data_IF_177802814493
#
_entry.id   IF_177802814493
#
_cell.length_a   1.000
_cell.length_b   1.000
_cell.length_c   1.000
_cell.angle_alpha   90.00
_cell.angle_beta   90.00
_cell.angle_gamma   90.00
#
_symmetry.space_group_name_H-M   'P 1'
#
loop_
_entity.id
_entity.type
_entity.pdbx_description
1 polymer ?
#
# COMPACT_ATOMS: atom_id res chain seq x y z
N UNK A 1 3.01 13.79 -12.22
CA UNK A 1 3.32 13.47 -13.17
C UNK A 1 2.24 12.35 -14.33
N UNK A 2 1.27 12.46 -13.86
CA UNK A 2 0.22 12.01 -14.86
C UNK A 2 -0.66 12.83 -15.33
N UNK A 3 -1.44 12.88 -16.38
CA UNK A 3 -2.71 12.95 -17.03
C UNK A 3 -3.69 12.18 -16.90
N UNK A 4 -5.21 13.18 -17.02
CA UNK A 4 -6.31 12.06 -16.07
C UNK A 4 -6.42 10.84 -17.05
N UNK A 5 -5.79 11.23 -18.60
CA UNK A 5 -6.17 9.54 -19.33
C UNK A 5 -4.75 8.15 -18.62
N UNK A 6 -3.94 8.93 -18.71
CA UNK A 6 -2.67 8.29 -17.74
C UNK A 6 -3.33 7.78 -17.08
N UNK A 7 -3.87 8.14 -15.60
CA UNK A 7 -4.20 7.94 -14.02
C UNK A 7 -5.25 6.85 -14.95
N UNK A 8 -6.58 7.05 -15.78
CA UNK A 8 -7.03 6.06 -15.77
C UNK A 8 -6.68 4.89 -16.46
N UNK A 9 -5.95 5.26 -17.79
CA UNK A 9 -4.95 3.73 -17.87
C UNK A 9 -4.48 3.02 -17.16
N UNK A 10 -3.56 3.93 -16.12
CA UNK A 10 -3.36 2.88 -15.42
C UNK A 10 -4.24 1.83 -14.59
N UNK A 11 -5.28 2.84 -13.65
CA UNK A 11 -5.97 2.25 -13.26
C UNK A 11 -6.86 0.82 -13.58
N UNK A 12 -7.43 1.18 -15.06
CA UNK A 12 -7.91 0.21 -15.87
C UNK A 12 -7.19 -1.13 -16.01
N UNK A 13 -5.89 -0.71 -16.51
CA UNK A 13 -4.94 -1.88 -16.68
C UNK A 13 -4.59 -2.64 -15.33
N UNK A 14 -4.19 -2.21 -14.31
CA UNK A 14 -4.63 -3.11 -12.71
C UNK A 14 -5.39 -3.37 -12.67
N UNK A 15 -6.74 -2.54 -12.76
CA UNK A 15 -8.39 -3.38 -12.59
C UNK A 15 -8.15 -4.82 -13.30
N UNK A 16 -7.92 -4.56 -14.52
CA UNK A 16 -8.10 -5.92 -15.40
C UNK A 16 -6.87 -6.92 -15.14
N UNK A 17 -5.79 -6.60 -14.81
CA UNK A 17 -4.74 -7.56 -14.13
C UNK A 17 -5.12 -8.37 -12.58
N UNK A 18 -6.21 -7.42 -11.66
CA UNK A 18 -6.74 -7.93 -10.68
C UNK A 18 -7.50 -8.23 -10.75
N UNK A 19 -8.62 -8.36 -11.57
CA UNK A 19 -10.45 -8.83 -11.89
C UNK A 19 -9.99 -10.40 -11.07
N UNK A 20 -9.30 -11.71 -12.47
CA UNK A 20 -9.49 -12.91 -12.35
C UNK A 20 -9.40 -13.41 -10.86
N UNK A 21 -8.34 -12.56 -10.68
CA UNK A 21 -7.68 -12.87 -8.73
C UNK A 21 -8.91 -12.47 -7.69
N UNK A 22 -9.08 -11.87 -7.51
CA UNK A 22 -10.37 -10.96 -7.12
C UNK A 22 -11.26 -12.04 -6.82
N UNK A 23 -11.67 -12.47 -8.25
CA UNK A 23 -12.65 -13.39 -8.51
C UNK A 23 -12.56 -14.61 -7.91
N UNK A 24 -11.43 -15.52 -7.75
CA UNK A 24 -10.49 -16.46 -7.44
C UNK A 24 -11.05 -16.39 -5.74
N UNK A 25 -10.52 -14.93 -5.48
CA UNK A 25 -10.57 -14.95 -3.70
C UNK A 25 -11.64 -15.40 -3.32
N UNK A 26 -12.94 -14.40 -3.39
CA UNK A 26 -14.20 -14.67 -3.05
C UNK A 26 -14.53 -15.81 -3.00
N UNK A 27 -13.83 -16.63 -3.97
CA UNK A 27 -15.04 -18.03 -4.66
C UNK A 27 -14.47 -18.85 -3.19
N UNK A 28 -12.58 -18.97 -3.74
CA UNK A 28 -12.12 -19.36 -2.35
C UNK A 28 -12.68 -19.20 -0.69
N UNK A 29 -12.75 -17.93 -0.46
CA UNK A 29 -13.72 -18.01 0.86
C UNK A 29 -15.01 -18.78 0.87
N UNK A 30 -15.90 -18.37 -0.52
CA UNK A 30 -17.29 -19.21 -0.20
C UNK A 30 -17.04 -20.57 -0.62
N UNK A 31 -16.13 -21.18 -0.84
CA UNK A 31 -16.21 -22.78 -0.35
C UNK A 31 -15.51 -23.18 0.76
N UNK A 32 -14.96 -22.70 0.93
CA UNK A 32 -14.28 -22.51 2.49
C UNK A 32 -15.21 -22.21 3.72
N UNK A 33 -16.05 -21.06 3.76
CA UNK A 33 -17.15 -20.91 4.42
C UNK A 33 -17.92 -22.07 3.84
N UNK A 34 -18.70 -22.41 3.41
CA UNK A 34 -19.22 -24.05 2.97
C UNK A 34 -18.52 -24.91 3.47
N UNK A 35 -17.33 -25.19 2.63
CA UNK A 35 -16.81 -26.68 3.94
C UNK A 35 -17.00 -26.48 5.50
N UNK A 36 -16.82 -25.54 6.11
CA UNK A 36 -17.06 -25.01 7.25
C UNK A 36 -18.57 -25.54 8.14
N UNK A 37 -19.04 -25.42 7.00
CA UNK A 37 -20.82 -25.51 7.42
C UNK A 37 -21.72 -24.19 7.85
N UNK A 38 -20.75 -23.02 7.28
CA UNK A 38 -21.48 -21.64 7.83
C UNK A 38 -22.65 -21.31 7.20
N UNK A 39 -23.98 -21.26 8.06
CA UNK A 39 -25.26 -20.86 7.47
C UNK A 39 -24.78 -19.32 6.04
N UNK A 40 -24.15 -18.86 6.49
CA UNK A 40 -23.95 -17.34 5.79
C UNK A 40 -23.05 -18.05 3.87
N UNK A 41 -22.63 -18.90 4.17
CA UNK A 41 -22.45 -19.74 3.38
C UNK A 41 -23.11 -19.20 1.17
N UNK A 42 -24.54 -19.82 1.81
CA UNK A 42 -25.06 -19.27 0.63
C UNK A 42 -25.75 -17.95 1.11
N UNK A 43 -25.49 -17.09 1.63
CA UNK A 43 -25.40 -15.31 1.52
C UNK A 43 -24.67 -14.96 1.93
N UNK A 44 -23.64 -14.86 1.19
CA UNK A 44 -22.25 -14.75 1.55
C UNK A 44 -21.69 -12.91 0.85
N UNK A 45 -21.80 -12.22 1.78
CA UNK A 45 -21.99 -10.77 1.93
C UNK A 45 -20.65 -10.03 2.32
N UNK A 46 -20.51 -8.59 2.22
CA UNK A 46 -19.32 -7.44 2.13
C UNK A 46 -18.50 -8.08 3.93
N UNK A 47 -19.48 -8.06 4.97
CA UNK A 47 -19.24 -8.63 6.14
C UNK A 47 -18.06 -9.64 6.45
N UNK A 48 -18.73 -10.49 5.97
CA UNK A 48 -18.03 -11.92 6.11
C UNK A 48 -16.89 -12.29 5.11
N UNK A 49 -16.42 -11.33 4.16
CA UNK A 49 -14.92 -11.44 3.66
C UNK A 49 -13.56 -11.06 4.62
N UNK A 50 -13.86 -10.15 5.35
CA UNK A 50 -12.40 -10.36 6.39
C UNK A 50 -12.72 -11.52 7.60
N UNK A 51 -13.73 -11.88 7.53
CA UNK A 51 -13.54 -13.15 8.61
C UNK A 51 -13.36 -14.20 8.21
N UNK A 52 -14.03 -14.46 6.42
CA UNK A 52 -13.88 -15.80 6.25
C UNK A 52 -12.10 -15.52 5.66
N UNK A 53 -11.71 -14.17 5.48
CA UNK A 53 -9.93 -14.45 4.88
C UNK A 53 -9.34 -14.97 5.77
N UNK A 54 -9.35 -14.50 7.08
CA UNK A 54 -8.51 -14.80 8.20
C UNK A 54 -8.64 -16.12 8.31
N UNK A 55 -9.89 -16.61 8.76
CA UNK A 55 -10.21 -18.55 8.90
C UNK A 55 -9.61 -19.37 7.67
N UNK A 56 -9.19 -18.92 6.22
CA UNK A 56 -8.77 -19.61 5.25
C UNK A 56 -7.24 -19.47 5.61
N UNK A 57 -6.79 -18.25 5.54
CA UNK A 57 -5.55 -17.66 6.32
C UNK A 57 -4.80 -18.73 7.38
N UNK A 58 -5.36 -18.91 8.13
CA UNK A 58 -5.02 -19.25 9.01
C UNK A 58 -5.11 -21.21 8.78
N UNK A 59 -5.89 -21.82 8.61
CA UNK A 59 -5.96 -23.05 7.65
C UNK A 59 -5.25 -22.94 6.64
N UNK A 60 -5.38 -22.32 5.70
CA UNK A 60 -3.86 -22.45 4.81
C UNK A 60 -2.56 -22.56 4.75
N UNK A 61 -2.11 -21.82 6.22
CA UNK A 61 -1.07 -21.19 6.39
C UNK A 61 -0.38 -21.32 7.28
N UNK A 62 -1.16 -22.21 8.56
CA UNK A 62 -0.82 -22.38 9.88
C UNK A 62 -0.14 -21.25 10.75
N UNK A 63 -0.82 -20.00 10.13
CA UNK A 63 -0.28 -18.90 10.88
C UNK A 63 -1.40 -18.21 11.64
N UNK A 64 -1.25 -17.62 12.99
CA UNK A 64 -2.41 -17.21 14.18
C UNK A 64 -1.80 -15.84 13.84
N UNK A 65 -2.56 -14.75 13.74
CA UNK A 65 -2.18 -13.14 13.90
C UNK A 65 -1.52 -13.01 15.39
N UNK A 66 -2.22 -13.58 16.71
CA UNK A 66 -2.09 -13.31 17.96
C UNK A 66 -1.25 -13.89 18.01
N UNK A 67 -0.70 -15.11 17.75
CA UNK A 67 1.10 -15.56 18.50
C UNK A 67 2.48 -14.85 17.70
N UNK A 68 1.74 -14.12 16.13
CA UNK A 68 3.05 -13.20 15.65
C UNK A 68 3.02 -12.10 16.78
N UNK A 69 2.17 -11.70 16.81
CA UNK A 69 1.90 -10.50 17.74
C UNK A 69 3.24 -10.27 18.66
N UNK A 70 3.05 -11.44 19.07
CA UNK A 70 4.32 -12.22 20.40
C UNK A 70 5.88 -11.49 20.10
N UNK A 71 6.56 -11.57 18.63
CA UNK A 71 7.58 -11.54 18.36
C UNK A 71 7.88 -9.77 17.81
N UNK A 72 6.67 -9.68 17.57
CA UNK A 72 6.89 -7.80 17.04
C UNK A 72 6.33 -6.40 18.34
N UNK A 73 7.09 -6.46 18.96
CA UNK A 73 7.16 -5.60 20.19
C UNK A 73 7.59 -4.02 19.48
N UNK A 74 6.84 -3.04 19.87
CA UNK A 74 7.22 -1.46 19.32
C UNK A 74 8.68 -1.50 19.16
N UNK A 75 9.83 -1.69 20.26
CA UNK A 75 10.69 -1.24 20.53
C UNK A 75 11.65 -2.30 19.63
N UNK A 76 11.15 -3.72 19.65
CA UNK A 76 12.62 -4.26 18.65
C UNK A 76 12.39 -3.70 17.50
N UNK A 77 10.99 -3.48 16.65
CA UNK A 77 10.86 -2.91 15.32
C UNK A 77 11.31 -1.63 15.12
N UNK A 78 11.45 -1.18 16.20
CA UNK A 78 12.27 0.40 15.66
C UNK A 78 13.52 -0.05 15.71
N UNK A 79 13.86 -0.56 16.92
CA UNK A 79 15.45 -1.61 16.54
C UNK A 79 16.45 -1.80 15.60
N UNK A 80 15.35 -2.98 14.76
CA UNK A 80 14.87 -3.24 13.53
C UNK A 80 14.97 -2.72 12.35
N UNK A 81 13.96 -1.42 12.65
CA UNK A 81 14.19 -0.71 11.46
C UNK A 81 15.24 0.58 11.29
N UNK A 82 15.98 1.16 12.49
CA UNK A 82 17.05 2.10 12.77
C UNK A 82 18.18 1.46 11.97
N UNK A 83 18.12 -0.13 12.39
CA UNK A 83 19.60 -1.00 11.96
C UNK A 83 19.58 -1.23 10.28
N UNK A 84 18.25 -1.47 9.74
CA UNK A 84 17.55 -1.21 8.58
C UNK A 84 18.43 0.24 7.20
N UNK A 85 17.73 1.12 8.08
CA UNK A 85 17.79 2.83 7.88
C UNK A 85 19.49 2.83 7.77
N UNK A 86 20.69 2.71 9.14
CA UNK A 86 21.63 2.39 8.83
C UNK A 86 21.97 1.61 7.75
N UNK A 87 22.01 0.28 7.21
CA UNK A 87 22.21 -0.60 6.51
C UNK A 87 22.33 0.13 5.26
N UNK A 88 21.09 0.57 4.66
CA UNK A 88 20.59 1.33 3.22
C UNK A 88 21.16 2.47 3.41
N UNK A 89 21.02 3.58 4.64
CA UNK A 89 21.07 4.70 4.03
C UNK A 89 22.67 5.43 4.92
N UNK A 90 23.01 4.90 5.98
CA UNK A 90 23.98 5.50 6.76
C UNK A 90 24.25 6.10 7.59
N UNK A 91 22.88 6.01 8.04
CA UNK A 91 22.33 7.13 9.12
C UNK A 91 22.22 6.60 10.58
N UNK A 92 22.48 7.00 11.55
CA UNK A 92 22.09 6.43 12.91
C UNK A 92 21.09 6.98 13.47
N UNK A 93 19.93 6.30 13.98
CA UNK A 93 18.40 7.11 15.29
C UNK A 93 18.64 7.00 16.62
N UNK A 94 18.68 7.85 17.20
CA UNK A 94 19.30 7.65 18.57
C UNK A 94 17.83 8.46 19.40
N UNK A 95 17.96 7.94 20.01
CA UNK A 95 16.10 8.40 21.50
C UNK A 95 16.81 9.45 21.50
N UNK A 96 16.13 11.12 21.45
CA UNK A 96 16.54 11.97 22.55
C UNK A 96 15.17 12.50 23.33
N UNK A 97 14.48 11.46 24.26
CA UNK A 97 13.40 11.73 24.48
C UNK A 97 13.82 12.99 26.02
N UNK A 98 12.71 13.86 26.10
CA UNK A 98 13.41 14.87 27.52
C UNK A 98 14.29 15.92 26.88
N UNK A 99 14.78 15.99 25.52
CA UNK A 99 15.65 17.14 25.29
C UNK A 99 14.62 18.51 24.59
N UNK A 100 13.22 18.09 24.31
CA UNK A 100 12.15 18.37 23.34
C UNK A 100 11.08 18.93 24.05
N UNK A 101 9.87 19.55 24.25
CA UNK A 101 8.74 19.59 24.80
C UNK A 101 7.80 18.39 23.62
N UNK A 102 6.84 17.90 24.54
CA UNK A 102 5.66 16.68 23.64
C UNK A 102 4.60 17.04 24.42
N UNK A 103 3.75 17.02 23.37
CA UNK A 103 2.17 16.90 23.43
C UNK A 103 1.63 16.24 24.55
N UNK A 104 1.95 14.79 24.43
CA UNK A 104 1.07 13.68 25.22
C UNK A 104 2.91 12.50 25.95
N UNK A 105 2.96 11.50 26.78
CA UNK A 105 3.72 11.29 27.55
C UNK A 105 3.91 9.77 26.61
N UNK A 106 3.36 9.13 25.48
CA UNK A 106 3.65 8.32 25.33
C UNK A 106 4.66 8.78 23.90
N UNK A 107 4.54 10.22 23.73
CA UNK A 107 5.60 11.02 22.38
C UNK A 107 7.35 10.52 22.43
N UNK A 108 7.42 9.89 21.22
CA UNK A 108 8.90 9.82 21.63
C UNK A 108 9.36 10.35 20.73
N UNK A 109 10.80 10.78 21.34
CA UNK A 109 11.95 11.71 20.04
C UNK A 109 12.83 11.02 19.89
N UNK A 110 13.53 11.58 18.87
CA UNK A 110 14.43 10.84 17.95
C UNK A 110 15.45 11.88 17.20
N UNK A 111 16.88 11.96 17.61
CA UNK A 111 17.20 12.86 16.33
C UNK A 111 18.76 11.64 15.64
N UNK A 112 18.66 12.15 14.67
CA UNK A 112 19.64 11.16 12.87
C UNK A 112 20.72 12.08 12.83
N UNK A 113 21.47 10.96 12.59
CA UNK A 113 23.06 11.33 12.80
C UNK A 113 24.09 10.79 11.61
N UNK A 114 25.02 11.72 10.64
CA UNK A 114 25.34 10.87 9.43
C UNK A 114 26.61 10.09 10.06
N UNK A 115 26.52 9.15 9.17
CA UNK A 115 27.87 7.81 9.93
C UNK A 115 27.78 7.30 10.61
N UNK A 116 28.92 6.45 11.51
CA UNK A 116 29.06 6.20 12.62
C UNK A 116 29.63 6.80 13.49
N UNK A 117 29.30 8.46 13.26
CA UNK A 117 29.95 9.16 14.17
C UNK A 117 29.26 9.61 15.41
N UNK A 118 29.41 8.68 16.44
CA UNK A 118 29.14 8.98 18.03
C UNK A 118 30.76 10.00 18.88
N UNK A 119 30.89 10.69 17.89
CA UNK A 119 31.82 11.61 18.15
C UNK A 119 31.36 12.74 19.24
N UNK A 120 31.71 12.90 20.11
CA UNK A 120 31.08 14.16 20.94
C UNK A 120 30.76 15.67 20.14
N UNK A 121 31.43 16.05 18.99
CA UNK A 121 31.48 16.71 18.46
C UNK A 121 30.83 16.78 17.28
N UNK A 122 30.17 15.53 16.68
CA UNK A 122 29.19 15.44 15.68
C UNK A 122 27.90 15.86 16.01
N UNK A 123 27.00 16.86 14.73
CA UNK A 123 25.68 17.60 15.31
C UNK A 123 24.36 16.44 14.24
N UNK A 124 23.49 16.52 15.02
CA UNK A 124 22.22 15.63 13.95
C UNK A 124 21.64 16.59 13.08
N UNK A 125 21.72 15.47 11.88
CA UNK A 125 21.21 16.26 10.43
C UNK A 125 20.08 16.45 10.67
N UNK A 126 19.00 15.89 11.49
CA UNK A 126 17.52 16.07 11.45
C UNK A 126 16.48 15.34 13.03
N UNK A 127 15.61 15.59 13.18
CA UNK A 127 15.08 15.07 14.00
C UNK A 127 13.56 14.45 13.40
N UNK A 128 12.84 13.53 14.56
CA UNK A 128 11.40 13.02 14.36
C UNK A 128 10.69 12.82 15.35
N UNK A 129 9.35 12.73 15.69
CA UNK A 129 8.70 12.39 16.74
C UNK A 129 7.60 11.18 16.44
N UNK A 130 7.35 9.92 17.36
CA UNK A 130 6.78 9.33 17.22
C UNK A 130 5.66 9.76 18.23
N UNK A 131 4.12 9.46 17.75
CA UNK A 131 2.95 8.95 18.43
C UNK A 131 2.49 7.84 18.18
N UNK A 132 2.55 6.90 18.95
CA UNK A 132 2.74 5.92 18.20
C UNK A 132 1.20 4.76 18.74
N UNK A 133 0.30 5.60 19.34
CA UNK A 133 -0.80 4.47 19.98
C UNK A 133 -2.23 5.28 19.65
N UNK A 134 -3.31 4.90 19.41
CA UNK A 134 -4.79 5.22 19.35
C UNK A 134 -5.27 5.79 20.84
N UNK A 135 -5.90 7.03 20.77
CA UNK A 135 -6.26 7.78 21.38
C UNK A 135 -7.87 8.48 20.40
N UNK A 136 -8.67 7.90 20.68
CA UNK A 136 -9.58 8.28 19.79
C UNK A 136 -10.29 9.05 20.30
N UNK A 137 -10.37 9.68 21.40
CA UNK A 137 -10.88 10.63 22.17
C UNK A 137 -10.71 11.99 22.07
N UNK A 138 -9.14 12.11 21.62
CA UNK A 138 -8.63 13.35 21.29
C UNK A 138 -7.64 13.01 20.26
N UNK A 139 -7.46 12.55 19.58
CA UNK A 139 -6.20 11.85 18.16
C UNK A 139 -7.46 11.39 17.02
N UNK A 140 -7.10 11.78 16.01
CA UNK A 140 -7.48 11.03 14.13
C UNK A 140 -7.11 9.92 14.15
N UNK A 141 -7.82 9.07 13.58
CA UNK A 141 -7.42 7.70 13.59
C UNK A 141 -6.58 7.73 11.90
N UNK A 142 -6.04 6.44 11.56
CA UNK A 142 -5.03 5.93 10.75
C UNK A 142 -3.60 6.41 11.05
N UNK A 143 -2.74 6.73 9.89
CA UNK A 143 -1.43 6.84 10.65
C UNK A 143 -1.10 7.30 9.27
N UNK A 144 0.36 8.13 9.70
CA UNK A 144 0.49 9.51 9.25
C UNK A 144 1.68 10.44 9.13
N UNK A 145 2.49 10.62 8.09
CA UNK A 145 3.99 11.23 8.44
C UNK A 145 2.97 13.04 8.28
N UNK A 146 3.90 13.74 9.17
CA UNK A 146 3.55 15.25 8.74
C UNK A 146 5.32 15.96 9.09
N UNK A 147 5.52 16.52 8.18
CA UNK A 147 6.79 17.73 8.48
C UNK A 147 6.17 19.16 8.96
N UNK A 148 6.88 19.17 10.33
CA UNK A 148 6.74 20.73 11.18
C UNK A 148 8.04 21.62 10.72
N UNK A 149 8.99 21.27 10.09
CA UNK A 149 9.95 22.30 9.80
C UNK A 149 10.49 21.21 8.62
N UNK A 150 10.99 22.03 7.51
CA UNK A 150 11.75 21.50 6.11
C UNK A 150 13.37 22.29 6.11
N UNK A 151 14.17 21.54 5.85
CA UNK A 151 15.34 22.48 5.65
C UNK A 151 15.52 23.43 4.38
N UNK A 152 16.26 24.54 5.26
CA UNK A 152 16.24 25.69 4.74
C UNK A 152 16.99 26.33 4.67
N UNK A 153 18.24 27.08 3.92
CA UNK A 153 19.25 27.93 3.97
C UNK A 153 18.74 29.45 4.39
N UNK A 154 17.23 29.84 3.90
CA UNK A 154 16.37 30.76 4.08
C UNK A 154 16.30 30.91 6.01
N UNK A 155 16.35 30.05 6.36
CA UNK A 155 16.40 29.93 8.38
C UNK A 155 17.35 30.52 9.01
N UNK A 156 17.28 31.34 10.25
CA UNK A 156 18.70 31.81 10.27
C UNK A 156 19.58 30.53 11.18
N UNK A 157 20.83 31.14 11.00
CA UNK A 157 22.03 30.05 11.32
C UNK A 157 21.69 29.59 12.87
N UNK A 158 20.87 30.02 13.99
CA UNK A 158 20.71 29.28 15.01
C UNK A 158 19.65 28.91 15.40
N UNK A 159 18.51 29.06 14.51
CA UNK A 159 17.86 27.74 13.79
C UNK A 159 18.44 26.81 12.73
N UNK A 160 19.30 25.82 13.41
CA UNK A 160 19.99 24.95 12.52
C UNK A 160 19.75 24.71 11.09
N UNK A 161 18.18 24.65 11.02
CA UNK A 161 17.88 24.56 9.45
C UNK A 161 17.41 23.26 9.19
N UNK A 162 17.48 21.95 9.98
CA UNK A 162 17.60 20.96 10.50
C UNK A 162 15.98 20.47 10.13
N UNK A 163 15.50 19.26 9.51
CA UNK A 163 13.96 19.02 9.09
C UNK A 163 13.78 18.38 10.62
N UNK A 164 12.59 18.20 10.90
CA UNK A 164 11.47 17.52 11.89
C UNK A 164 10.40 17.43 11.08
N UNK A 165 10.12 16.47 11.57
CA UNK A 165 9.04 15.69 11.05
C UNK A 165 8.44 14.58 12.39
N UNK A 166 7.12 14.29 11.94
CA UNK A 166 6.23 13.24 12.71
C UNK A 166 5.91 12.57 12.14
N UNK A 167 5.53 11.43 13.06
CA UNK A 167 4.96 9.85 12.48
C UNK A 167 3.77 9.70 13.88
N UNK A 168 2.74 9.77 13.36
CA UNK A 168 1.44 9.43 13.73
C UNK A 168 1.06 8.56 13.39
N UNK A 169 1.09 7.23 14.43
CA UNK A 169 -0.31 5.73 13.87
C UNK A 169 -0.87 5.69 15.04
N UNK A 170 -1.82 4.75 14.89
CA UNK A 170 -3.01 4.37 16.08
C UNK A 170 -2.81 2.89 16.45
N UNK A 171 -1.47 2.42 16.88
CA UNK A 171 -1.14 1.11 17.31
C UNK A 171 -1.96 1.03 18.59
N UNK A 172 -2.77 -0.03 18.91
CA UNK A 172 -2.78 -1.12 20.48
C UNK A 172 -2.10 -0.62 21.10
N UNK A 173 -2.66 0.19 22.13
CA UNK A 173 -1.94 0.71 23.38
C UNK A 173 -1.03 -0.31 24.23
N UNK A 174 -0.17 -0.05 25.02
CA UNK A 174 0.69 -0.87 26.01
C UNK A 174 -0.81 -1.50 26.72
N UNK A 175 -0.94 -3.52 27.27
CA UNK A 175 -1.67 -3.36 27.78
C UNK A 175 -0.97 -4.18 29.38
N UNK A 176 -1.61 -3.31 30.36
CA UNK A 176 -0.79 -3.73 31.58
C UNK A 176 0.44 -3.68 31.79
N UNK A 177 1.39 -4.89 32.08
CA UNK A 177 3.04 -4.78 31.87
C UNK A 177 3.72 -5.61 30.56
N UNK A 178 2.26 -5.40 29.22
CA UNK A 178 3.02 -6.06 27.84
C UNK A 178 3.31 -4.65 27.18
N UNK A 179 4.77 -4.54 26.31
CA UNK A 179 4.86 -3.69 25.57
C UNK A 179 3.62 -3.81 24.46
N UNK A 180 3.87 -2.93 23.58
CA UNK A 180 2.78 -2.69 22.32
C UNK A 180 3.05 -3.51 21.66
N UNK A 181 2.18 -4.66 21.38
CA UNK A 181 2.49 -5.79 20.47
C UNK A 181 1.92 -5.61 19.02
N UNK A 182 2.39 -5.64 17.94
CA UNK A 182 1.88 -4.96 16.75
C UNK A 182 1.85 -5.98 15.65
N UNK A 183 0.75 -6.05 14.91
CA UNK A 183 0.42 -7.30 13.56
C UNK A 183 1.75 -6.89 12.71
N UNK A 184 1.98 -7.83 11.77
CA UNK A 184 2.74 -7.44 10.60
C UNK A 184 2.42 -6.56 9.51
N UNK A 185 1.18 -6.22 9.61
CA UNK A 185 0.34 -4.45 9.43
C UNK A 185 0.78 -3.87 9.85
N UNK A 186 0.87 -3.85 11.12
CA UNK A 186 1.51 -2.16 12.15
C UNK A 186 2.97 -2.07 11.56
N UNK A 187 3.47 -3.57 11.46
CA UNK A 187 4.85 -3.47 11.05
C UNK A 187 4.81 -2.28 9.73
N UNK A 188 4.66 -3.05 8.81
CA UNK A 188 4.54 -2.55 7.69
C UNK A 188 3.82 -0.65 7.62
N UNK A 189 3.28 -0.34 8.16
CA UNK A 189 2.56 0.88 8.52
C UNK A 189 3.90 1.76 9.32
N UNK A 190 4.29 1.73 10.14
CA UNK A 190 5.45 2.24 10.47
C UNK A 190 6.85 2.26 9.73
N UNK A 191 7.12 1.37 9.24
CA UNK A 191 7.73 1.28 8.11
C UNK A 191 7.50 2.06 6.52
N UNK A 192 6.44 2.44 6.39
CA UNK A 192 5.43 3.33 5.56
C UNK A 192 6.22 4.86 5.96
N UNK A 193 5.76 4.84 7.04
CA UNK A 193 5.08 6.30 7.63
C UNK A 193 6.92 6.38 7.57
N UNK A 194 7.69 6.09 8.15
CA UNK A 194 8.94 5.91 7.90
C UNK A 194 9.64 6.68 6.93
N UNK A 195 9.50 5.96 5.30
CA UNK A 195 9.91 5.89 4.29
C UNK A 195 9.23 7.65 4.04
N UNK A 196 8.74 7.78 4.46
CA UNK A 196 8.81 9.91 4.51
C UNK A 196 9.22 10.53 5.16
N UNK A 197 9.46 10.13 6.19
CA UNK A 197 10.32 10.83 7.26
C UNK A 197 11.50 10.65 6.70
N UNK A 198 12.40 9.37 6.25
CA UNK A 198 13.39 9.20 5.16
C UNK A 198 13.42 10.76 4.42
N UNK A 199 12.83 10.84 3.41
CA UNK A 199 12.51 11.64 2.33
C UNK A 199 12.59 13.25 2.64
N UNK A 200 11.91 13.43 3.92
CA UNK A 200 12.23 14.91 4.41
C UNK A 200 13.08 14.93 5.13
N UNK A 201 13.89 14.30 5.60
CA UNK A 201 15.13 14.43 6.78
C UNK A 201 16.33 14.37 6.35
N UNK A 202 16.41 13.28 4.88
CA UNK A 202 17.35 13.18 4.41
C UNK A 202 17.76 14.05 3.18
N UNK A 203 17.02 14.68 2.64
CA UNK A 203 16.98 15.96 1.54
C UNK A 203 18.17 16.76 1.85
N UNK A 204 18.63 16.57 0.57
CA UNK A 204 19.92 17.51 0.13
C UNK A 204 19.80 18.87 -0.13
N UNK A 205 18.75 19.42 -0.70
CA UNK A 205 18.32 20.77 -1.13
C UNK A 205 18.19 21.41 0.40
N UNK A 206 18.70 22.74 0.01
CA UNK A 206 19.08 23.52 1.04
C UNK A 206 17.82 24.57 0.82
N UNK A 207 17.10 24.75 -0.85
CA UNK A 207 16.12 25.97 -0.95
C UNK A 207 14.85 25.21 -0.21
N UNK A 208 14.00 25.48 0.63
CA UNK A 208 13.39 25.16 1.55
C UNK A 208 11.71 25.07 0.89
N UNK A 209 11.27 25.81 -0.44
CA UNK A 209 10.35 25.67 -1.09
C UNK A 209 10.24 24.03 -2.21
N UNK A 210 11.50 23.54 -2.20
CA UNK A 210 11.63 22.21 -2.62
C UNK A 210 12.72 20.92 -1.85
N UNK A 211 12.58 21.39 -0.94
CA UNK A 211 13.29 20.81 0.05
C UNK A 211 12.65 19.73 1.19
N UNK A 212 13.02 18.43 1.32
CA UNK A 212 12.33 17.23 1.17
C UNK A 212 11.34 17.08 0.59
N UNK A 213 10.04 16.71 1.53
CA UNK A 213 8.55 16.72 0.22
C UNK A 213 7.78 17.58 -0.60
N UNK A 214 8.36 18.43 -0.64
CA UNK A 214 7.96 19.71 -1.07
C UNK A 214 8.44 19.84 -2.18
N UNK A 215 7.49 20.25 -3.58
CA UNK A 215 7.53 20.07 -4.46
C UNK A 215 7.33 18.92 -5.48
N UNK A 216 7.68 17.83 -4.82
CA UNK A 216 7.44 16.45 -5.57
C UNK A 216 5.77 15.98 -5.88
N UNK A 217 5.87 15.51 -7.34
CA UNK A 217 4.66 15.53 -7.60
C UNK A 217 3.59 14.29 -6.84
N UNK A 218 2.69 15.10 -6.20
CA UNK A 218 1.49 14.17 -5.56
C UNK A 218 1.66 12.59 -6.14
N UNK A 219 1.98 12.71 -7.22
CA UNK A 219 1.88 10.54 -7.76
C UNK A 219 2.76 10.02 -7.57
N UNK A 220 4.25 10.90 -7.05
CA UNK A 220 5.40 9.82 -6.84
C UNK A 220 5.72 10.17 -5.38
N UNK A 221 4.75 10.98 -4.19
CA UNK A 221 5.05 11.18 -2.66
C UNK A 221 5.59 9.99 -2.05
N UNK A 222 4.52 8.91 -2.30
CA UNK A 222 3.99 7.63 -1.62
C UNK A 222 5.21 6.27 -2.68
N UNK A 223 6.26 6.79 -3.50
CA UNK A 223 7.82 5.96 -3.47
C UNK A 223 8.44 5.67 -2.14
N UNK A 224 8.76 6.18 -1.48
CA UNK A 224 9.77 5.93 -0.68
C UNK A 224 9.25 5.77 0.24
N UNK A 225 7.96 5.96 0.81
CA UNK A 225 6.74 4.84 1.90
C UNK A 225 6.95 3.62 1.60
N UNK A 226 6.06 3.08 0.34
CA UNK A 226 5.92 1.63 -0.42
C UNK A 226 6.99 1.05 -0.51
N UNK A 227 8.37 1.51 -0.74
CA UNK A 227 9.31 1.19 -0.94
C UNK A 227 10.00 0.68 0.02
N UNK A 228 9.87 1.06 1.39
CA UNK A 228 10.17 0.83 2.99
C UNK A 228 9.21 -0.41 3.38
N UNK A 229 8.16 -0.25 2.95
CA UNK A 229 7.18 -1.83 3.17
C UNK A 229 7.83 -2.92 2.41
N UNK A 230 8.80 -2.71 1.34
CA UNK A 230 8.95 -4.10 0.97
C UNK A 230 9.87 -5.01 2.01
N UNK A 231 10.56 -3.96 2.48
CA UNK A 231 11.79 -5.13 3.52
C UNK A 231 11.25 -5.39 4.72
N UNK A 232 9.93 -5.11 5.20
CA UNK A 232 8.90 -5.93 5.87
C UNK A 232 9.37 -7.34 5.61
N UNK A 233 9.11 -7.94 4.62
CA UNK A 233 9.35 -9.10 3.70
C UNK A 233 11.00 -9.78 3.94
N UNK A 234 12.01 -8.81 3.77
CA UNK A 234 13.17 -9.26 4.13
C UNK A 234 13.93 -9.61 4.61
N UNK A 235 14.45 -10.93 4.32
CA UNK A 235 14.59 -12.06 6.17
C UNK A 235 15.29 -11.55 7.13
N UNK A 236 16.40 -10.81 6.67
CA UNK A 236 17.34 -10.51 7.46
C UNK A 236 16.88 -9.28 8.34
N UNK A 237 16.12 -8.07 8.03
CA UNK A 237 15.48 -7.38 8.39
C UNK A 237 14.24 -8.13 9.16
N UNK A 238 13.14 -8.65 8.71
CA UNK A 238 12.13 -9.40 9.74
C UNK A 238 12.75 -10.01 11.08
N UNK A 239 13.74 -10.55 10.48
CA UNK A 239 14.26 -11.68 11.78
C UNK A 239 15.25 -11.09 12.69
N UNK A 240 15.76 -10.04 12.25
CA UNK A 240 16.38 -9.27 13.06
C UNK A 240 15.35 -8.36 14.24
N UNK A 241 14.31 -7.91 13.57
CA UNK A 241 13.09 -7.15 14.36
C UNK A 241 12.41 -8.30 14.97
N UNK A 242 11.82 -9.45 14.46
CA UNK A 242 11.21 -10.48 15.13
C UNK A 242 11.55 -11.49 16.13
N UNK A 243 11.83 -11.10 17.19
CA UNK A 243 11.79 -11.30 18.70
C UNK A 243 11.10 -11.08 19.77
N UNK A 244 10.80 -12.87 20.21
CA UNK A 244 9.58 -12.90 21.35
C UNK A 244 9.78 -11.86 22.83
N UNK A 245 8.52 -11.20 22.98
CA UNK A 245 9.16 -10.00 23.98
C UNK A 245 9.48 -10.60 25.15
N UNK A 246 8.83 -11.76 25.68
CA UNK A 246 9.42 -11.92 26.90
C UNK A 246 11.05 -12.77 27.01
N UNK A 247 11.09 -14.05 26.04
CA UNK A 247 11.98 -14.91 26.06
C UNK A 247 13.18 -14.40 25.24
N UNK A 248 13.24 -12.66 24.11
CA UNK A 248 14.27 -13.02 23.80
C UNK A 248 14.20 -13.80 22.00
N UNK A 249 13.90 -14.78 21.80
CA UNK A 249 13.80 -16.19 21.00
C UNK A 249 13.52 -15.76 19.98
N UNK A 250 14.44 -15.78 18.93
CA UNK A 250 14.21 -15.00 17.20
C UNK A 250 13.09 -15.98 16.75
N UNK A 251 12.16 -15.29 15.92
CA UNK A 251 10.78 -16.11 15.36
C UNK A 251 11.34 -17.11 14.16
N UNK A 252 10.88 -18.30 14.54
CA UNK A 252 11.04 -19.59 13.57
C UNK A 252 10.85 -19.22 12.81
N UNK A 253 11.97 -19.77 11.95
CA UNK A 253 12.58 -19.85 10.55
C UNK A 253 11.40 -20.75 9.90
N UNK A 254 10.54 -21.41 9.96
CA UNK A 254 9.44 -22.02 9.73
C UNK A 254 8.46 -21.25 9.62
N UNK A 255 7.90 -20.22 10.71
CA UNK A 255 6.98 -19.21 10.66
C UNK A 255 7.38 -18.24 9.45
N UNK A 256 8.89 -17.83 9.78
CA UNK A 256 8.80 -16.71 8.79
C UNK A 256 8.78 -17.65 7.32
N UNK A 257 9.08 -18.89 6.88
CA UNK A 257 8.52 -19.34 5.54
C UNK A 257 6.95 -19.02 5.08
N UNK A 258 6.49 -19.57 6.27
CA UNK A 258 4.93 -19.30 6.26
C UNK A 258 4.73 -17.74 6.14
N UNK A 259 4.53 -17.20 6.58
CA UNK A 259 4.78 -15.59 6.03
C UNK A 259 5.08 -15.42 4.53
N UNK A 260 6.24 -16.09 4.54
CA UNK A 260 6.64 -15.17 2.68
C UNK A 260 5.63 -16.40 1.91
N UNK A 261 4.54 -17.30 2.27
CA UNK A 261 3.81 -17.77 1.59
C UNK A 261 2.24 -17.43 1.32
N UNK A 262 2.40 -16.60 2.20
CA UNK A 262 0.78 -15.94 3.00
C UNK A 262 1.11 -14.37 2.55
N UNK A 263 2.58 -14.03 1.55
CA UNK A 263 2.59 -12.61 1.18
C UNK A 263 1.14 -12.06 0.21
N UNK A 264 1.04 -12.74 -0.76
CA UNK A 264 0.27 -12.74 -1.80
C UNK A 264 -1.34 -13.27 -1.57
N UNK A 265 -1.29 -14.09 -0.85
CA UNK A 265 -2.81 -14.58 -0.15
C UNK A 265 -3.68 -13.29 -0.21
N UNK A 266 -5.05 -13.42 -1.04
CA UNK A 266 -6.31 -12.54 -1.22
C UNK A 266 -5.69 -11.33 -1.87
N UNK A 267 -4.78 -10.87 -2.35
CA UNK A 267 -4.21 -9.90 -3.42
C UNK A 267 -5.28 -9.34 -4.13
N UNK A 268 -6.28 -10.18 -5.18
CA UNK A 268 -7.35 -9.29 -5.45
C UNK A 268 -8.22 -8.63 -5.15
N UNK A 269 -8.70 -8.87 -3.70
CA UNK A 269 -9.87 -8.55 -2.77
C UNK A 269 -9.14 -7.42 -1.96
N UNK A 270 -7.89 -7.80 -1.85
CA UNK A 270 -7.15 -6.76 -0.91
C UNK A 270 -6.65 -5.42 -1.67
N UNK A 271 -6.56 -5.40 -3.24
CA UNK A 271 -5.79 -4.21 -3.79
C UNK A 271 -7.29 -4.10 -4.87
N UNK A 272 -8.32 -4.22 -5.09
CA UNK A 272 -9.61 -3.84 -5.83
C UNK A 272 -10.10 -2.98 -5.43
N UNK A 273 -10.43 -2.91 -3.80
CA UNK A 273 -11.17 -1.82 -3.55
C UNK A 273 -10.14 -0.59 -3.61
N UNK A 274 -8.86 -0.26 -3.27
CA UNK A 274 -7.98 0.87 -3.51
C UNK A 274 -8.14 1.18 -5.01
N UNK A 275 -8.02 0.55 -5.75
CA UNK A 275 -8.67 0.92 -7.32
C UNK A 275 -9.88 1.45 -7.47
N UNK A 276 -10.92 1.13 -6.84
CA UNK A 276 -12.39 1.42 -6.93
C UNK A 276 -11.87 2.89 -6.23
N UNK A 277 -11.22 3.52 -4.82
CA UNK A 277 -11.06 4.09 -4.58
C UNK A 277 -10.71 5.55 -5.32
N UNK A 278 -9.72 5.11 -6.14
CA UNK A 278 -8.84 5.51 -7.06
C UNK A 278 -9.78 6.32 -8.16
N UNK A 279 -10.75 5.46 -8.57
CA UNK A 279 -11.23 5.58 -10.01
C UNK A 279 -12.63 6.35 -9.85
N UNK A 280 -13.15 6.20 -8.72
CA UNK A 280 -14.37 6.95 -7.85
C UNK A 280 -14.02 7.98 -7.67
N UNK A 281 -12.79 8.16 -7.09
CA UNK A 281 -12.40 9.68 -7.06
C UNK A 281 -12.21 10.58 -8.29
N UNK A 282 -11.01 9.77 -9.27
CA UNK A 282 -11.25 10.46 -10.79
C UNK A 282 -12.93 10.90 -11.29
N UNK A 283 -13.51 10.19 -11.17
CA UNK A 283 -14.83 10.00 -11.71
C UNK A 283 -15.53 11.23 -11.38
N UNK A 284 -15.53 11.52 -9.87
CA UNK A 284 -16.28 12.72 -8.83
C UNK A 284 -15.13 13.61 -9.34
N UNK A 285 -14.50 14.08 -9.68
CA UNK A 285 -13.66 15.35 -10.10
C UNK A 285 -13.48 15.43 -11.51
N UNK A 286 -14.21 14.32 -11.97
CA UNK A 286 -13.83 14.83 -13.74
C UNK A 286 -15.08 15.07 -14.58
N UNK A 287 -16.26 13.76 -14.01
CA UNK A 287 -17.55 13.42 -14.80
C UNK A 287 -18.76 14.15 -14.29
N UNK A 288 -18.83 13.92 -12.97
CA UNK A 288 -19.57 14.30 -11.99
C UNK A 288 -19.94 15.75 -11.91
N UNK A 289 -21.66 16.39 -11.75
CA UNK A 289 -21.47 17.64 -12.04
C UNK A 289 -22.82 17.74 -10.48
N UNK A 290 -21.61 18.21 -9.41
CA UNK A 290 -22.72 18.50 -8.40
C UNK A 290 -24.01 19.56 -8.67
N UNK A 291 -25.01 19.28 -7.84
CA UNK A 291 -26.43 19.70 -8.05
C UNK A 291 -27.15 18.91 -9.42
N UNK A 292 -26.46 18.15 -10.47
CA UNK A 292 -27.70 17.42 -11.12
C UNK A 292 -27.90 16.33 -10.52
N UNK A 293 -28.59 15.53 -11.42
CA UNK A 293 -29.55 14.99 -11.38
C UNK A 293 -28.77 13.78 -10.57
N UNK A 294 -27.87 13.04 -10.65
CA UNK A 294 -27.10 12.11 -10.20
C UNK A 294 -26.34 12.22 -9.09
N UNK A 295 -26.75 11.69 -8.16
CA UNK A 295 -25.48 11.70 -6.75
C UNK A 295 -24.06 11.15 -6.30
N UNK A 296 -23.61 11.76 -5.73
CA UNK A 296 -22.38 10.84 -5.73
C UNK A 296 -22.40 8.81 -4.92
N UNK A 297 -23.42 9.10 -4.49
CA UNK A 297 -23.59 7.48 -4.19
C UNK A 297 -24.14 6.65 -5.40
N UNK A 298 -24.54 7.08 -6.83
CA UNK A 298 -24.53 6.90 -7.31
C UNK A 298 -23.26 6.43 -8.67
N UNK A 299 -22.59 7.48 -8.51
CA UNK A 299 -21.37 7.56 -9.34
C UNK A 299 -20.88 6.33 -8.80
N UNK A 300 -20.38 6.08 -7.34
CA UNK A 300 -20.09 4.88 -6.41
C UNK A 300 -20.63 3.57 -6.58
N UNK A 301 -21.89 3.32 -6.98
CA UNK A 301 -22.28 2.19 -6.94
C UNK A 301 -21.97 1.83 -8.97
N UNK A 302 -21.96 2.73 -9.56
CA UNK A 302 -21.59 2.37 -10.83
C UNK A 302 -20.16 1.88 -11.15
N UNK A 303 -19.47 2.68 -10.65
CA UNK A 303 -17.80 2.04 -10.21
C UNK A 303 -17.53 1.13 -9.31
N UNK A 304 -18.66 0.67 -8.48
CA UNK A 304 -18.57 -0.79 -7.86
C UNK A 304 -18.75 -1.89 -8.87
N UNK A 305 -19.93 -1.56 -9.22
CA UNK A 305 -20.45 -2.87 -10.14
C UNK A 305 -19.41 -3.34 -11.41
N UNK A 306 -18.02 -2.74 -11.63
CA UNK A 306 -17.09 -2.85 -12.38
C UNK A 306 -16.18 -2.88 -11.68
N UNK A 307 -15.27 -2.86 -10.04
CA UNK A 307 -14.68 -2.70 -9.66
C UNK A 307 -14.60 -3.85 -8.47
N UNK A 308 -16.19 -4.60 -8.17
CA UNK A 308 -16.19 -5.28 -6.79
C UNK A 308 -16.71 -6.75 -7.44
N UNK A 309 -16.60 -7.67 -6.74
CA UNK A 309 -17.12 -9.28 -7.26
C UNK A 309 -18.44 -9.42 -6.64
N UNK A 310 -18.51 -8.80 -5.72
CA UNK A 310 -19.73 -9.10 -4.85
C UNK A 310 -20.50 -7.91 -4.90
N UNK A 311 -21.85 -7.79 -5.40
CA UNK A 311 -22.80 -6.51 -5.50
C UNK A 311 -22.49 -5.38 -4.53
N UNK A 312 -22.66 -4.31 -5.14
CA UNK A 312 -22.69 -2.95 -4.36
C UNK A 312 -24.19 -3.06 -3.24
N UNK A 313 -23.31 -2.73 -2.10
CA UNK A 313 -25.01 -2.86 -0.85
C UNK A 313 -25.32 -1.28 -1.09
N UNK A 314 -26.58 -1.60 -1.00
CA UNK A 314 -27.67 -0.55 -1.45
C UNK A 314 -27.76 0.70 -0.56
N UNK A 315 -27.45 0.44 0.63
CA UNK A 315 -27.13 1.66 1.64
C UNK A 315 -25.50 2.20 1.83
N UNK A 316 -24.74 1.67 0.71
CA UNK A 316 -23.25 2.12 1.04
C UNK A 316 -22.80 3.61 1.48
N UNK A 317 -22.34 4.34 2.15
CA UNK A 317 -21.85 5.56 2.46
C UNK A 317 -20.50 5.70 3.01
N UNK A 318 -19.77 4.95 2.67
CA UNK A 318 -18.01 4.98 2.56
C UNK A 318 -17.53 6.04 1.91
N UNK A 319 -17.85 6.65 1.34
CA UNK A 319 -17.61 7.89 1.21
C UNK A 319 -17.65 9.38 2.18
N UNK A 320 -18.74 9.14 2.52
CA UNK A 320 -18.68 10.22 3.94
C UNK A 320 -17.53 10.37 4.65
N UNK A 321 -16.69 8.72 4.68
CA UNK A 321 -15.72 8.70 5.78
C UNK A 321 -14.48 8.47 4.33
N UNK A 322 -14.44 8.68 3.37
CA UNK A 322 -12.79 8.73 2.46
C UNK A 322 -12.44 10.55 2.75
N UNK A 323 -11.51 10.43 3.69
CA UNK A 323 -10.92 11.76 3.99
C UNK A 323 -10.35 12.01 2.74
N UNK A 324 -9.82 10.95 2.40
CA UNK A 324 -8.34 11.72 1.46
C UNK A 324 -8.95 12.40 0.62
N UNK A 325 -10.04 12.56 -0.06
CA UNK A 325 -10.05 13.41 -1.29
C UNK A 325 -10.98 13.64 -0.67
N UNK A 326 -11.51 14.31 0.32
CA UNK A 326 -12.48 15.21 1.28
C UNK A 326 -11.47 16.64 1.98
N UNK A 327 -10.70 15.99 2.60
CA UNK A 327 -9.91 16.47 3.31
C UNK A 327 -8.68 16.07 3.40
N UNK A 328 -7.98 15.57 2.67
CA UNK A 328 -6.50 14.65 2.96
C UNK A 328 -5.54 15.56 1.90
N UNK A 329 -5.68 15.67 0.57
CA UNK A 329 -4.67 16.28 -0.50
C UNK A 329 -4.51 15.53 -1.71
N UNK A 330 -5.34 13.97 -1.50
CA UNK A 330 -5.51 13.39 -2.36
C UNK A 330 -6.60 13.52 -3.73
N UNK A 331 -7.17 14.86 -3.67
CA UNK A 331 -8.63 15.07 -4.48
C UNK A 331 -8.06 14.84 -5.75
N UNK A 332 -8.74 14.19 -6.99
CA UNK A 332 -8.53 13.67 -7.90
C UNK A 332 -7.16 13.43 -8.10
N UNK A 333 -6.29 12.34 -6.92
CA UNK A 333 -5.19 12.34 -6.92
C UNK A 333 -5.15 11.24 -6.47
N UNK A 334 -6.08 10.45 -5.66
CA UNK A 334 -5.85 9.17 -4.71
C UNK A 334 -5.45 7.76 -5.56
N UNK A 335 -5.24 7.78 -6.74
CA UNK A 335 -4.94 7.11 -8.19
C UNK A 335 -3.16 7.24 -7.96
N UNK A 336 -2.39 8.27 -7.14
CA UNK A 336 -1.26 8.25 -6.90
C UNK A 336 -0.39 7.36 -6.02
N UNK A 337 -1.52 6.92 -5.15
CA UNK A 337 -1.01 5.11 -4.25
C UNK A 337 -0.80 4.58 -5.10
N UNK A 338 -1.66 4.02 -6.41
CA UNK A 338 -1.29 2.94 -7.19
C UNK A 338 -0.02 3.37 -8.05
N UNK A 339 0.01 4.53 -8.35
CA UNK A 339 1.42 5.14 -9.46
C UNK A 339 2.68 5.08 -8.89
N UNK A 340 2.76 5.31 -7.80
CA UNK A 340 3.84 5.31 -6.48
C UNK A 340 4.35 4.08 -6.49
N UNK A 341 3.39 3.11 -6.06
CA UNK A 341 3.32 1.69 -5.84
C UNK A 341 3.99 0.70 -7.28
N UNK A 342 4.12 1.45 -8.62
CA UNK A 342 4.50 0.75 -9.68
C UNK A 342 6.46 1.12 -9.40
N UNK A 343 6.20 2.62 -9.36
CA UNK A 343 7.77 3.07 -9.14
C UNK A 343 8.30 2.52 -7.93
N UNK A 344 7.76 2.10 -6.84
CA UNK A 344 8.42 1.51 -5.40
C UNK A 344 8.63 0.19 -5.58
N UNK A 345 7.94 -0.80 -6.37
CA UNK A 345 8.07 -2.19 -6.83
C UNK A 345 8.82 -2.49 -7.93
N UNK A 346 9.27 -1.35 -8.63
CA UNK A 346 10.22 -1.51 -9.50
C UNK A 346 11.63 -0.91 -8.96
N UNK A 347 11.71 0.31 -7.91
CA UNK A 347 12.53 0.90 -7.17
C UNK A 347 13.30 -0.93 -6.21
N UNK A 348 12.58 -1.18 -5.77
CA UNK A 348 12.79 -2.70 -5.03
C UNK A 348 13.15 -3.81 -5.85
N UNK A 349 12.97 -3.88 -7.11
CA UNK A 349 13.66 -4.86 -8.17
C UNK A 349 15.08 -4.69 -8.27
N UNK A 350 15.44 -3.50 -8.09
CA UNK A 350 16.86 -2.97 -8.72
C UNK A 350 17.56 -3.70 -7.26
N UNK A 351 16.72 -4.05 -6.21
CA UNK A 351 17.69 -4.56 -4.97
C UNK A 351 17.76 -6.44 -5.29
N UNK A 352 16.32 -6.56 -5.90
CA UNK A 352 16.78 -7.95 -6.07
C UNK A 352 17.29 -8.58 -7.19
N UNK A 353 17.13 -7.51 -8.33
CA UNK A 353 18.60 -7.82 -9.44
C UNK A 353 19.95 -7.75 -8.89
N UNK A 354 20.35 -7.36 -8.14
CA UNK A 354 21.68 -7.42 -7.67
C UNK A 354 21.84 -9.08 -6.55
N UNK A 355 21.17 -9.21 -6.13
CA UNK A 355 20.33 -10.09 -4.68
C UNK A 355 20.47 -9.88 -3.26
N UNK A 356 18.96 -9.91 -2.70
CA UNK A 356 19.06 -9.36 -1.30
C UNK A 356 19.91 -9.54 -0.41
N UNK A 357 20.76 -10.66 -0.79
CA UNK A 357 22.03 -11.43 -0.08
C UNK A 357 23.38 -10.48 -0.07
N UNK A 358 23.54 -10.08 -1.06
CA UNK A 358 24.85 -9.42 -1.13
C UNK A 358 24.91 -7.76 -0.97
N UNK A 359 25.23 -8.24 0.40
CA UNK A 359 24.75 -6.98 1.46
C UNK A 359 25.60 -5.96 0.87
N UNK A 360 26.94 -6.15 0.20
CA UNK A 360 27.96 -5.03 -0.55
C UNK A 360 26.64 -4.36 -1.25
N UNK A 361 26.37 -4.77 -2.26
CA UNK A 361 25.52 -4.52 -3.12
C UNK A 361 23.74 -3.61 -2.98
N UNK A 362 23.28 -4.25 -1.98
CA UNK A 362 22.52 -3.79 -1.20
C UNK A 362 22.63 -2.37 -0.69
N UNK A 363 23.75 -2.67 0.28
CA UNK A 363 24.18 -0.82 0.26
C UNK A 363 24.45 0.05 -0.29
N UNK A 364 25.27 -0.48 -1.15
CA UNK A 364 25.42 0.44 -2.28
C UNK A 364 24.21 1.47 -3.20
N UNK A 365 22.96 0.26 -3.69
CA UNK A 365 22.11 0.64 -3.70
C UNK A 365 21.17 1.27 -2.88
N UNK A 366 21.01 1.06 -1.70
CA UNK A 366 20.70 2.17 -0.46
C UNK A 366 21.39 3.67 -0.62
N UNK A 367 22.47 3.12 -0.99
CA UNK A 367 23.24 4.64 -0.95
C UNK A 367 22.74 5.47 -1.91
N UNK A 368 22.91 5.22 -3.36
CA UNK A 368 22.27 5.26 -4.89
C UNK A 368 21.11 5.90 -4.44
N UNK A 369 19.92 5.35 -3.43
CA UNK A 369 18.67 5.81 -3.50
C UNK A 369 18.03 6.88 -2.39
N UNK A 370 19.31 7.08 -1.31
CA UNK A 370 19.71 7.58 -0.83
C UNK A 370 19.85 8.92 -1.83
N UNK A 371 21.04 8.92 -2.61
CA UNK A 371 21.65 10.01 -2.92
C UNK A 371 20.53 10.37 -4.31
N UNK A 372 19.41 9.73 -4.20
CA UNK A 372 18.89 10.29 -5.60
C UNK A 372 17.43 10.32 -4.87
N UNK A 373 16.32 9.55 -4.40
CA UNK A 373 15.07 9.27 -4.43
C UNK A 373 14.63 10.11 -2.71
N UNK A 374 16.02 10.37 -1.86
CA UNK A 374 15.53 10.80 -0.52
C UNK A 374 16.54 12.02 -0.64
N UNK A 375 16.99 12.60 -1.41
CA UNK A 375 18.13 13.56 -1.11
C UNK A 375 17.31 14.84 -1.93
N UNK A 376 17.19 14.38 -3.19
CA UNK A 376 16.88 15.64 -4.20
C UNK A 376 15.45 16.69 -4.31
N UNK A 377 14.67 15.80 -3.32
CA UNK A 377 13.46 16.42 -2.88
C UNK A 377 12.48 16.64 -4.13
N UNK A 378 11.87 17.97 -4.07
CA UNK A 378 11.20 18.42 -5.60
C UNK A 378 12.05 19.41 -6.52
N UNK A 379 13.39 19.63 -6.18
CA UNK A 379 13.98 19.95 -7.06
C UNK A 379 14.47 19.53 -8.46
N UNK A 380 13.98 18.50 -8.93
CA UNK A 380 14.15 17.54 -9.85
C UNK A 380 12.82 16.65 -9.98
N UNK A 381 12.56 16.84 -11.40
CA UNK A 381 11.08 15.87 -11.89
C UNK A 381 11.36 14.60 -11.24
N UNK A 382 10.27 13.76 -10.69
CA UNK A 382 10.33 12.58 -10.12
C UNK A 382 10.84 11.28 -10.92
N UNK A 383 10.19 11.65 -12.47
CA UNK A 383 10.47 10.33 -13.22
C UNK A 383 12.15 10.32 -13.26
N UNK A 384 13.00 11.90 -13.80
CA UNK A 384 14.07 11.69 -14.17
C UNK A 384 15.22 11.33 -12.52
N UNK A 385 14.40 11.43 -11.48
CA UNK A 385 15.29 10.68 -10.03
C UNK A 385 14.84 9.26 -10.15
N UNK A 386 13.99 8.89 -10.53
CA UNK A 386 13.47 7.42 -10.59
C UNK A 386 14.50 7.11 -11.68
N UNK A 387 15.03 7.86 -12.72
CA UNK A 387 16.05 7.18 -13.82
C UNK A 387 17.05 7.39 -13.24
N UNK A 388 17.31 8.07 -12.79
CA UNK A 388 19.00 8.16 -12.17
C UNK A 388 18.99 7.37 -11.07
N UNK A 389 18.27 6.52 -10.50
CA UNK A 389 18.16 5.93 -9.48
C UNK A 389 17.91 3.76 -10.14
N UNK A 390 17.10 3.93 -10.83
CA UNK A 390 17.28 3.02 -11.52
C UNK A 390 17.99 2.03 -12.71
N UNK A 391 18.34 3.64 -13.57
CA UNK A 391 18.91 3.17 -14.83
C UNK A 391 18.16 3.03 -16.34
N UNK A 392 16.42 3.20 -15.99
CA UNK A 392 15.63 3.18 -17.05
C UNK A 392 14.25 3.99 -16.59
N UNK A 393 13.27 4.31 -17.68
CA UNK A 393 11.97 4.49 -16.94
C UNK A 393 11.32 3.32 -16.14
N UNK A 394 10.46 3.35 -15.55
CA UNK A 394 9.74 2.34 -14.46
C UNK A 394 9.25 1.56 -15.45
N UNK A 395 8.63 0.07 -15.39
CA UNK A 395 7.99 -0.69 -15.57
C UNK A 395 6.96 -1.58 -14.45
N UNK A 396 5.84 -1.51 -14.75
CA UNK A 396 4.70 -2.46 -14.09
C UNK A 396 5.10 -3.92 -14.14
N UNK A 397 6.09 -4.24 -14.45
CA UNK A 397 6.37 -5.70 -14.21
C UNK A 397 6.60 -6.52 -12.43
N UNK A 398 8.02 -5.33 -12.05
CA UNK A 398 7.67 -5.85 -10.80
C UNK A 398 6.46 -6.04 -9.73
N UNK A 399 5.71 -4.84 -10.03
CA UNK A 399 4.33 -4.94 -9.20
C UNK A 399 3.79 -5.92 -9.54
N UNK A 400 3.37 -6.34 -10.84
CA UNK A 400 2.65 -7.59 -10.73
C UNK A 400 2.96 -8.62 -10.26
N UNK A 401 4.36 -8.99 -10.19
CA UNK A 401 4.98 -10.65 -9.81
C UNK A 401 5.28 -9.81 -8.45
N UNK A 402 5.53 -9.04 -7.88
CA UNK A 402 5.54 -9.05 -6.33
C UNK A 402 3.86 -9.36 -6.16
N UNK A 403 3.01 -9.26 -6.57
CA UNK A 403 1.40 -9.77 -6.33
C UNK A 403 1.15 -11.29 -6.55
N UNK A 404 1.86 -11.96 -7.24
CA UNK A 404 1.47 -12.94 -8.20
C UNK A 404 1.02 -13.06 -9.73
N UNK A 405 0.93 -12.15 -10.27
CA UNK A 405 0.05 -11.77 -11.96
C UNK A 405 1.27 -11.80 -13.02
N UNK A 406 2.13 -12.29 -12.98
CA UNK A 406 2.95 -12.41 -13.74
C UNK A 406 2.72 -12.85 -15.09
N UNK A 407 1.61 -13.68 -14.93
CA UNK A 407 0.73 -14.14 -16.44
C UNK A 407 0.04 -13.17 -17.15
N UNK A 408 -0.17 -11.72 -16.28
CA UNK A 408 -0.27 -10.61 -17.01
C UNK A 408 0.57 -9.57 -17.98
N UNK A 409 1.55 -10.36 -17.21
CA UNK A 409 2.73 -9.00 -17.50
C UNK A 409 3.37 -9.62 -18.96
N UNK A 410 3.30 -10.92 -19.44
CA UNK A 410 3.87 -11.77 -20.63
C UNK A 410 2.52 -11.70 -21.63
N UNK A 411 1.36 -11.24 -21.18
CA UNK A 411 0.07 -10.75 -22.51
C UNK A 411 0.53 -9.05 -22.91
N UNK A 412 0.52 -8.12 -21.76
CA UNK A 412 0.34 -6.60 -22.09
C UNK A 412 1.54 -6.17 -23.04
N UNK A 413 3.02 -7.05 -23.29
CA UNK A 413 3.97 -6.55 -24.03
C UNK A 413 3.75 -7.65 -25.58
N UNK A 414 2.54 -8.30 -25.64
CA UNK A 414 2.39 -8.91 -27.01
C UNK A 414 1.12 -8.40 -27.54
N UNK A 415 -0.05 -6.87 -26.99
CA UNK A 415 -0.51 -6.33 -27.54
C UNK A 415 -0.42 -4.81 -28.32
N UNK A 416 0.18 -5.08 -28.85
CA UNK A 416 0.49 -3.64 -29.76
C UNK A 416 -0.90 -3.27 -30.37
N UNK A 417 -1.10 -1.67 -30.51
CA UNK A 417 -2.73 -1.51 -30.21
C UNK A 417 -3.73 -1.46 -31.08
N UNK A 418 -3.19 -2.09 -32.33
CA UNK A 418 -3.83 -2.48 -33.37
C UNK A 418 -4.59 -3.85 -33.70
N UNK A 419 -4.70 -5.05 -32.77
CA UNK A 419 -5.07 -5.98 -33.56
C UNK A 419 -5.69 -6.11 -31.77
N UNK A 420 -7.21 -5.95 -31.55
CA UNK A 420 -8.04 -6.92 -30.48
C UNK A 420 -8.81 -7.70 -31.11
N UNK A 421 -7.79 -8.98 -30.66
CA UNK A 421 -8.71 -10.46 -31.16
C UNK A 421 -10.10 -10.58 -30.86
N UNK A 422 -11.02 -10.23 -31.39
CA UNK A 422 -12.34 -11.01 -31.08
C UNK A 422 -12.36 -11.83 -30.82
N UNK A 423 -11.78 -12.79 -29.97
CA UNK A 423 -12.22 -14.46 -30.11
C UNK A 423 -13.27 -15.07 -28.41
N UNK A 424 -13.34 -13.72 -27.47
CA UNK A 424 -14.34 -13.99 -26.53
C UNK A 424 -16.35 -13.56 -27.07
N UNK A 425 -16.54 -12.68 -27.64
CA UNK A 425 -17.44 -12.16 -28.34
C UNK A 425 -18.50 -13.59 -29.25
N UNK A 426 -17.48 -14.24 -29.79
CA UNK A 426 -18.63 -14.92 -29.96
C UNK A 426 -19.19 -16.44 -29.50
N UNK A 427 -18.83 -16.73 -28.19
CA UNK A 427 -19.58 -17.60 -27.65
C UNK A 427 -20.93 -17.40 -27.23
N UNK A 428 -21.56 -16.42 -26.90
CA UNK A 428 -22.27 -15.91 -26.49
C UNK A 428 -23.50 -15.46 -27.22
N UNK A 429 -23.32 -15.44 -28.61
CA UNK A 429 -24.04 -15.39 -29.99
C UNK A 429 -24.74 -16.50 -30.24
N UNK A 430 -23.53 -17.79 -30.08
CA UNK A 430 -24.31 -19.09 -30.66
C UNK A 430 -25.10 -19.44 -29.30
N UNK A 431 -24.75 -19.17 -28.51
CA UNK A 431 -25.60 -19.75 -26.53
C UNK A 431 -26.73 -18.75 -27.05
N UNK A 432 -27.01 -17.41 -27.32
CA UNK A 432 -27.72 -16.53 -27.51
C UNK A 432 -28.88 -17.12 -28.77
N UNK A 433 -28.16 -17.31 -29.93
CA UNK A 433 -29.28 -17.97 -31.06
C UNK A 433 -29.84 -19.49 -30.85
N UNK A 434 -29.17 -20.30 -29.62
CA UNK A 434 -29.63 -21.93 -29.80
C UNK A 434 -30.87 -21.56 -28.36
N UNK A 435 -31.06 -20.36 -27.68
CA UNK A 435 -32.24 -20.12 -26.66
C UNK A 435 -33.21 -19.34 -27.67
N UNK A 436 -32.66 -18.63 -28.59
CA UNK A 436 -34.22 -18.39 -29.57
C UNK A 436 -34.74 -19.54 -30.42
N UNK A 437 -33.99 -20.41 -31.22
CA UNK A 437 -34.62 -21.24 -31.77
C UNK A 437 -35.36 -22.20 -30.40
N UNK A 438 -35.01 -22.75 -29.67
CA UNK A 438 -35.49 -23.28 -28.47
C UNK A 438 -37.11 -22.74 -27.67
N UNK A 439 -37.00 -21.19 -27.67
CA UNK A 439 -38.04 -20.40 -27.70
C UNK A 439 -39.04 -20.52 -28.56
N UNK A 440 -38.70 -20.11 -29.76
CA UNK A 440 -39.82 -20.68 -31.03
C UNK A 440 -40.61 -21.84 -31.43
N UNK A 441 -39.14 -22.79 -30.83
CA UNK A 441 -40.03 -24.19 -30.98
C UNK A 441 -41.03 -24.74 -29.72
N UNK A 442 -40.90 -24.33 -28.72
CA UNK A 442 -41.80 -24.38 -27.54
C UNK A 442 -43.15 -23.49 -28.08
N UNK A 443 -42.94 -22.51 -28.32
CA UNK A 443 -44.21 -21.41 -28.87
C UNK A 443 -44.97 -21.89 -29.69
N UNK A 444 -44.14 -22.79 -30.96
CA UNK A 444 -45.13 -23.11 -31.76
C UNK A 444 -45.74 -25.05 -31.82
N UNK A 445 -45.20 -25.78 -30.39
CA UNK A 445 -45.54 -26.50 -30.01
C UNK A 445 -46.64 -26.79 -28.45
N UNK A 446 -46.83 -25.32 -28.32
CA UNK A 446 -47.79 -24.99 -27.34
C UNK A 446 -48.92 -24.33 -28.29
N UNK A 447 -48.75 -23.89 -29.27
CA UNK A 447 -50.09 -23.35 -30.02
C UNK A 447 -50.85 -24.16 -30.85
N UNK A 448 -50.39 -25.62 -31.05
CA UNK A 448 -50.79 -26.74 -31.71
C UNK A 448 -51.33 -27.81 -30.72
N UNK A 449 -51.41 -27.38 -29.31
CA UNK A 449 -52.51 -28.01 -28.45
C UNK A 449 -53.59 -27.43 -28.36
N UNK A 450 -53.72 -26.25 -28.32
CA UNK A 450 -54.45 -25.47 -28.18
C UNK A 450 -55.65 -24.72 -29.51
N UNK A 451 -56.04 -26.09 -29.99
CA UNK A 451 -57.46 -25.27 -31.77
C UNK A 451 -58.14 -24.51 -30.59
N UNK A 452 -58.63 -23.15 -30.97
CA UNK A 452 -60.31 -22.62 -30.99
C UNK A 452 -60.22 -21.40 -31.86
N UNK A 453 -61.08 -21.86 -33.07
CA UNK A 453 -61.83 -20.78 -34.33
C UNK A 453 -60.51 -19.56 -34.76
#
# INVERSE_FOLDING_TARGET
MATLDQAQKLLQTLRNAYWDLAVTDVQDLKDFCKHQGAPEANDFNHWDIMFWTERLRESKYELYEEQLREYFSLPMVLDGLFELANKLFGIHVKAADGSTPVWHKDVRCFSVWEGSSSSPDSTPIAHFYLDPYSRPSDKRGGSWMYPVVGRSRALPADCAGLPVAYILCNLMPPIRDKPCLMTLGDVKTLFHEFGHVLQHTLTTQDEGLVAGMKGIEMDAIELPSQFMENWCYHRKTLMGMAKHYETGESLPKAIYKKLLAARNFCSGTRTLPQIEDAIVDLELHSKYIPDGSESIFYVHKRVCERTRVLPPFPDDKSLCGFQHIFNGGYEAGYYGYQWSKVLSADAFSAFEDVGLENEKEVQRLGRRFRETVLALGGGKHPLEIFIDFRGREPSMEPLLRHNGLLHYANHSVQSNPHTINCTYAISWRLVYISLMILFTYATSYLCSIWGVM
#
